data_IF_111600392428
#
_entry.id   IF_111600392428
#
_cell.length_a   1.000
_cell.length_b   1.000
_cell.length_c   1.000
_cell.angle_alpha   90.00
_cell.angle_beta   90.00
_cell.angle_gamma   90.00
#
_symmetry.space_group_name_H-M   'P 1'
#
loop_
_entity.id
_entity.type
_entity.pdbx_description
1 polymer ?
#
# COMPACT_ATOMS: atom_id res chain seq x y z
N UNK A 1 6.80 -1.22 10.63
CA UNK A 1 6.14 -0.71 9.53
C UNK A 1 7.07 0.35 8.48
N UNK A 2 8.07 1.04 9.11
CA UNK A 2 8.48 2.10 7.99
C UNK A 2 10.14 1.67 7.80
N UNK A 3 10.60 0.31 8.30
CA UNK A 3 11.89 -0.54 7.56
C UNK A 3 11.08 -1.60 6.44
N UNK A 4 9.90 -2.04 7.13
CA UNK A 4 9.27 -3.22 6.17
C UNK A 4 8.99 -3.47 4.66
N UNK A 5 8.48 -1.32 4.03
CA UNK A 5 8.43 -0.98 3.03
C UNK A 5 9.49 -0.71 2.30
N UNK A 6 10.92 -0.36 3.03
CA UNK A 6 11.89 0.27 2.46
C UNK A 6 12.88 -0.94 2.56
N UNK A 7 12.43 -2.15 2.30
CA UNK A 7 13.51 -3.21 1.75
C UNK A 7 13.61 -3.15 0.66
N UNK A 8 15.13 -3.28 -0.20
CA UNK A 8 15.31 -3.82 -1.46
C UNK A 8 14.50 -4.32 -2.09
N UNK A 9 13.66 -5.21 -1.77
CA UNK A 9 12.88 -6.53 -2.34
C UNK A 9 11.39 -5.86 -2.83
N UNK A 10 10.88 -4.24 -2.09
CA UNK A 10 9.53 -4.15 -2.48
C UNK A 10 10.17 -3.22 -3.86
N UNK A 11 11.35 -2.08 -3.63
CA UNK A 11 11.97 -1.32 -5.20
C UNK A 11 11.97 -2.02 -6.37
N UNK A 12 12.47 -3.31 -6.14
CA UNK A 12 12.35 -4.39 -7.10
C UNK A 12 10.71 -4.48 -7.77
N UNK A 13 9.63 -4.84 -6.64
CA UNK A 13 8.26 -5.38 -7.09
C UNK A 13 8.03 -4.42 -8.24
N UNK A 14 8.03 -2.73 -7.52
CA UNK A 14 7.65 -1.56 -8.00
C UNK A 14 8.14 -1.14 -9.41
N UNK A 15 9.31 -1.90 -9.79
CA UNK A 15 9.96 -1.78 -10.92
C UNK A 15 9.32 -2.83 -12.06
N UNK A 16 9.21 -3.80 -11.46
CA UNK A 16 8.79 -5.13 -12.49
C UNK A 16 7.04 -4.39 -12.85
N UNK A 17 6.12 -3.66 -11.40
CA UNK A 17 4.92 -3.43 -12.04
C UNK A 17 5.04 -2.41 -13.65
N UNK A 18 5.96 -1.53 -13.06
CA UNK A 18 6.12 -0.98 -14.48
C UNK A 18 6.50 -1.22 -15.70
N UNK A 19 7.54 -2.31 -15.35
CA UNK A 19 8.17 -3.21 -16.62
C UNK A 19 6.48 -3.64 -17.82
N UNK A 20 5.74 -4.19 -16.41
CA UNK A 20 4.57 -5.28 -16.75
C UNK A 20 3.48 -4.16 -17.45
N UNK A 21 3.64 -3.08 -17.70
CA UNK A 21 2.87 -1.83 -18.29
C UNK A 21 3.16 -2.49 -19.91
N UNK A 22 4.50 -2.81 -20.28
CA UNK A 22 4.49 -3.01 -21.77
C UNK A 22 5.24 -4.40 -21.80
N UNK A 23 5.31 -5.12 -20.86
CA UNK A 23 5.70 -6.90 -21.23
C UNK A 23 4.55 -7.32 -21.00
N UNK A 24 3.18 -8.12 -21.69
CA UNK A 24 2.34 -8.89 -21.16
C UNK A 24 2.69 -10.25 -20.75
N UNK A 25 3.56 -10.79 -20.56
CA UNK A 25 4.18 -12.21 -19.97
C UNK A 25 4.03 -12.06 -18.63
N UNK A 26 4.90 -10.63 -17.80
CA UNK A 26 5.20 -10.42 -17.26
C UNK A 26 4.12 -9.50 -16.52
N UNK A 27 3.33 -9.06 -16.95
CA UNK A 27 1.97 -8.80 -16.67
C UNK A 27 0.74 -9.70 -16.11
N UNK A 28 1.11 -11.00 -16.75
CA UNK A 28 0.17 -12.01 -16.62
C UNK A 28 0.77 -12.50 -14.94
N UNK A 29 1.90 -12.62 -14.89
CA UNK A 29 2.80 -13.19 -14.11
C UNK A 29 2.49 -12.45 -12.72
N UNK A 30 2.67 -11.01 -12.70
CA UNK A 30 2.18 -10.30 -11.86
C UNK A 30 1.30 -10.48 -11.21
N UNK A 31 -0.22 -10.42 -12.00
CA UNK A 31 -1.75 -10.11 -11.61
C UNK A 31 -1.86 -11.19 -10.57
N UNK A 32 -1.05 -12.32 -10.39
CA UNK A 32 -1.34 -13.51 -10.02
C UNK A 32 -0.61 -13.96 -8.73
N UNK A 33 0.39 -13.11 -8.44
CA UNK A 33 1.09 -12.47 -7.70
C UNK A 33 0.52 -11.36 -6.72
N UNK A 34 0.29 -10.33 -7.12
CA UNK A 34 -0.46 -9.23 -6.54
C UNK A 34 -1.89 -9.54 -6.16
N UNK A 35 -2.55 -10.07 -6.83
CA UNK A 35 -3.83 -10.93 -6.54
C UNK A 35 -4.06 -11.58 -5.24
N UNK A 36 -2.76 -12.75 -5.12
CA UNK A 36 -2.54 -13.20 -3.71
C UNK A 36 -2.08 -12.05 -2.79
N UNK A 37 -0.99 -11.03 -3.13
CA UNK A 37 -0.90 -10.16 -1.84
C UNK A 37 -1.97 -9.54 -1.35
N UNK A 38 -2.78 -8.64 -2.03
CA UNK A 38 -3.86 -7.97 -1.83
C UNK A 38 -5.25 -8.69 -1.42
N UNK A 39 -5.40 -9.46 -1.22
CA UNK A 39 -6.04 -10.65 -0.53
C UNK A 39 -5.59 -10.77 0.90
N UNK A 40 -3.94 -11.17 1.18
CA UNK A 40 -3.22 -11.47 2.30
C UNK A 40 -3.48 -10.38 3.03
N UNK A 41 -3.07 -9.07 2.64
CA UNK A 41 -3.58 -7.51 3.49
C UNK A 41 -4.90 -7.46 3.43
N UNK A 42 -5.85 -7.83 2.52
CA UNK A 42 -7.22 -7.23 2.82
C UNK A 42 -7.28 -8.41 4.61
N UNK A 43 -7.47 -9.41 4.20
CA UNK A 43 -7.13 -10.35 5.28
C UNK A 43 -6.71 -9.97 7.02
N UNK A 44 -5.39 -9.79 6.63
CA UNK A 44 -4.50 -8.52 7.37
C UNK A 44 -5.01 -7.19 8.67
N UNK A 45 -5.65 -6.35 7.19
CA UNK A 45 -6.48 -5.47 8.26
C UNK A 45 -8.06 -5.77 8.54
N UNK A 46 -8.55 -6.58 8.09
CA UNK A 46 -9.71 -7.21 8.49
C UNK A 46 -9.60 -7.39 10.15
N UNK A 47 -8.29 -8.44 10.09
CA UNK A 47 -8.24 -8.84 11.72
C UNK A 47 -7.99 -7.99 13.03
N UNK A 48 -7.14 -6.78 11.97
CA UNK A 48 -6.98 -5.60 12.92
C UNK A 48 -8.00 -4.77 13.90
N UNK A 49 -7.97 -4.94 15.27
CA UNK A 49 -9.07 -4.41 16.22
C UNK A 49 -9.77 -2.92 15.61
N UNK A 50 -10.76 -2.66 15.83
CA UNK A 50 -12.25 -1.44 15.20
C UNK A 50 -12.10 -1.75 13.76
N UNK A 51 -11.76 -3.00 12.92
CA UNK A 51 -11.84 -2.74 11.63
C UNK A 51 -13.24 -3.55 11.31
N UNK A 52 -13.97 -3.72 12.20
CA UNK A 52 -15.94 -4.40 12.42
C UNK A 52 -16.36 -2.63 12.47
N UNK A 53 -15.80 -1.71 12.95
CA UNK A 53 -16.30 -0.49 12.59
C UNK A 53 -17.10 0.12 11.12
N UNK A 54 -15.72 -0.21 10.31
CA UNK A 54 -16.05 -0.13 8.87
C UNK A 54 -17.42 -0.81 8.22
N UNK A 55 -17.96 -0.06 7.17
CA UNK A 55 -18.73 -0.88 6.32
C UNK A 55 -17.93 -1.89 5.51
N UNK A 56 -18.83 -3.51 5.08
CA UNK A 56 -17.62 -4.32 4.31
C UNK A 56 -17.63 -3.87 3.06
N UNK A 57 -18.68 -2.43 2.50
CA UNK A 57 -18.35 -2.28 0.98
C UNK A 57 -17.53 -1.34 0.78
N UNK A 58 -16.95 -0.61 1.57
CA UNK A 58 -16.28 0.43 2.19
C UNK A 58 -14.53 0.10 2.71
N UNK A 59 -15.21 -0.88 3.11
CA UNK A 59 -13.48 -1.67 4.33
C UNK A 59 -12.47 -1.40 2.98
N UNK A 60 -12.51 -2.72 2.20
CA UNK A 60 -11.59 -2.61 0.49
C UNK A 60 -11.35 -1.56 0.46
N UNK A 61 -12.01 -0.48 -0.14
CA UNK A 61 -11.41 0.72 -0.75
C UNK A 61 -10.63 1.79 0.40
N UNK A 62 -10.68 1.48 1.42
CA UNK A 62 -9.61 2.27 2.79
C UNK A 62 -8.39 1.57 2.69
N UNK A 63 -8.72 0.35 2.70
CA UNK A 63 -7.51 -0.57 2.98
C UNK A 63 -6.90 -0.44 1.28
N UNK A 64 -7.12 -0.02 0.05
CA UNK A 64 -6.46 -0.34 -1.51
C UNK A 64 -5.75 1.17 -1.07
N UNK A 65 -6.56 2.38 -0.66
CA UNK A 65 -6.34 3.79 0.04
C UNK A 65 -5.21 3.88 0.70
N UNK A 66 -5.24 3.48 1.54
CA UNK A 66 -3.97 3.89 2.62
C UNK A 66 -2.73 2.63 1.99
N UNK A 67 -2.93 1.46 1.30
CA UNK A 67 -1.67 0.49 0.81
C UNK A 67 -0.93 1.84 -0.65
N UNK A 68 -1.87 2.25 -1.21
CA UNK A 68 -1.13 3.09 -2.10
C UNK A 68 -0.66 4.11 -1.79
N UNK A 69 -1.40 4.72 -0.86
CA UNK A 69 -0.21 5.90 0.28
C UNK A 69 1.41 5.63 0.45
N UNK A 70 1.53 4.13 0.93
CA UNK A 70 2.45 4.00 1.14
C UNK A 70 3.15 3.35 0.26
N UNK A 71 2.89 3.05 -0.61
CA UNK A 71 3.56 2.23 -1.80
C UNK A 71 3.72 3.46 -2.60
N UNK A 72 3.04 4.87 -2.94
CA UNK A 72 3.82 6.18 -3.83
C UNK A 72 4.83 6.34 -2.89
N UNK A 73 4.70 6.56 -1.57
CA UNK A 73 5.75 6.85 -0.64
C UNK A 73 7.29 6.29 -1.23
N UNK A 74 7.40 4.83 -1.04
CA UNK A 74 8.42 4.10 -0.97
C UNK A 74 8.83 4.18 -2.65
N UNK A 75 8.04 4.43 -3.60
CA UNK A 75 8.63 4.94 -4.95
C UNK A 75 9.26 6.10 -5.06
N UNK A 76 8.84 7.09 -4.16
CA UNK A 76 9.35 8.63 -4.77
C UNK A 76 10.15 8.54 -3.38
N UNK A 77 10.62 7.84 -2.32
CA UNK A 77 11.41 8.25 -1.13
C UNK A 77 12.96 7.70 -1.94
N UNK A 78 13.13 6.53 -3.34
CA UNK A 78 14.13 6.43 -3.88
C UNK A 78 14.80 7.14 -4.43
N UNK A 79 14.04 8.23 -5.59
CA UNK A 79 14.69 9.17 -5.97
C UNK A 79 14.86 10.86 -5.04
N UNK A 80 13.64 11.24 -3.90
CA UNK A 80 13.38 12.49 -3.11
C UNK A 80 13.08 12.11 -2.00
N UNK A 81 14.14 12.02 -1.20
CA UNK A 81 13.45 11.18 0.21
C UNK A 81 13.26 12.75 0.70
N UNK A 82 12.58 12.77 2.20
CA UNK A 82 11.44 13.48 2.59
C UNK A 82 11.13 13.34 3.82
N UNK A 83 12.45 12.85 4.66
CA UNK A 83 11.96 12.30 6.29
C UNK A 83 11.09 13.28 7.32
N UNK A 84 11.15 14.33 7.15
CA UNK A 84 10.18 15.29 7.81
C UNK A 84 8.32 14.50 7.16
N UNK A 85 8.43 14.76 6.44
CA UNK A 85 6.68 14.39 5.57
C UNK A 85 6.71 12.18 6.21
N UNK A 86 7.69 11.72 6.09
CA UNK A 86 7.37 10.58 6.50
C UNK A 86 6.96 10.63 8.26
N UNK A 87 7.36 11.31 8.80
CA UNK A 87 7.38 11.49 10.04
C UNK A 87 5.89 11.78 10.50
N UNK A 88 5.36 12.63 9.65
CA UNK A 88 4.07 12.95 9.59
C UNK A 88 2.81 12.18 8.62
N UNK A 89 3.31 11.18 8.14
CA UNK A 89 1.88 10.44 7.21
C UNK A 89 1.13 9.76 8.15
N UNK A 90 1.32 8.72 8.97
CA UNK A 90 0.63 8.08 10.08
C UNK A 90 -0.07 9.24 10.47
N UNK A 91 0.36 10.07 11.39
CA UNK A 91 -0.47 11.07 12.05
C UNK A 91 -1.52 11.27 11.70
N UNK A 92 -1.44 12.29 9.94
CA UNK A 92 -2.25 12.63 9.01
C UNK A 92 -3.12 11.99 8.78
N UNK A 93 -3.23 10.68 8.02
CA UNK A 93 -3.83 9.44 7.96
C UNK A 93 -4.84 9.57 8.82
N UNK A 94 -4.27 9.21 9.69
CA UNK A 94 -4.98 9.37 11.12
C UNK A 94 -5.90 10.02 11.55
N UNK A 95 -5.40 10.94 11.18
CA UNK A 95 -6.40 12.67 11.42
C UNK A 95 -7.65 12.55 10.11
N UNK A 96 -7.41 12.51 8.97
CA UNK A 96 -7.77 12.40 8.03
C UNK A 96 -9.07 11.45 8.17
N UNK A 97 -9.36 10.05 8.53
CA UNK A 97 -9.95 8.63 9.00
C UNK A 97 -10.75 9.37 9.76
N UNK A 98 -10.30 10.45 10.72
CA UNK A 98 -11.09 10.70 11.97
C UNK A 98 -12.09 11.36 11.51
N UNK A 99 -11.78 12.31 10.69
CA UNK A 99 -12.53 13.41 10.14
C UNK A 99 -13.61 13.20 8.94
N UNK A 100 -13.00 12.03 8.09
CA UNK A 100 -13.78 11.67 7.01
C UNK A 100 -14.78 10.47 7.35
N UNK A 101 -14.71 9.94 8.66
CA UNK A 101 -15.73 9.11 9.43
C UNK A 101 -16.51 9.49 10.39
#
# INVERSE_FOLDING_TARGET
MRDITAGSTNAVLYELMVAARTDEKLMETLQNVLGQYSAKIHDAARALPGAESFPEETFPVIVALMTNVFDGAAIVRGVLPQPELEEQRIPMLTALLTAGL
#
